data_IF_410711813312
#
_entry.id   IF_410711813312
#
_cell.length_a   1.000
_cell.length_b   1.000
_cell.length_c   1.000
_cell.angle_alpha   90.00
_cell.angle_beta   90.00
_cell.angle_gamma   90.00
#
_symmetry.space_group_name_H-M   'P 1'
#
loop_
_entity.id
_entity.type
_entity.pdbx_description
1 polymer ?
#
# COMPACT_ATOMS: atom_id res chain seq x y z
N UNK A 1 -1.97 5.09 -25.18
CA UNK A 1 -1.12 6.34 -24.49
C UNK A 1 0.54 5.57 -24.79
N UNK A 2 1.22 6.98 -24.53
CA UNK A 2 2.81 6.66 -24.98
C UNK A 2 3.86 6.92 -23.89
N UNK A 3 4.75 6.40 -23.49
CA UNK A 3 5.60 6.19 -22.49
C UNK A 3 7.17 6.82 -23.02
N UNK A 4 7.32 7.56 -21.71
CA UNK A 4 9.07 7.65 -22.78
C UNK A 4 10.14 8.08 -21.60
N UNK A 5 10.80 7.20 -20.95
CA UNK A 5 11.27 7.34 -20.00
C UNK A 5 12.87 7.17 -20.20
N UNK A 6 13.79 7.90 -19.61
CA UNK A 6 14.94 7.70 -19.63
C UNK A 6 15.93 7.73 -18.48
N UNK A 7 16.35 6.20 -18.23
CA UNK A 7 16.93 5.85 -17.11
C UNK A 7 18.45 6.08 -17.27
N UNK A 8 19.22 7.32 -16.00
CA UNK A 8 19.95 7.75 -15.76
C UNK A 8 20.84 6.67 -14.76
N UNK A 9 22.25 6.00 -14.91
CA UNK A 9 22.92 5.65 -14.00
C UNK A 9 24.13 5.74 -13.33
N UNK A 10 24.51 5.79 -12.26
CA UNK A 10 25.71 6.08 -11.56
C UNK A 10 26.21 5.11 -10.53
N UNK A 11 27.51 4.24 -11.38
CA UNK A 11 28.27 3.19 -10.64
C UNK A 11 29.13 3.90 -9.75
N UNK A 12 29.01 3.25 -8.01
CA UNK A 12 30.14 3.52 -7.49
C UNK A 12 30.56 2.36 -6.88
N UNK A 13 31.99 2.61 -6.18
CA UNK A 13 32.23 1.26 -5.21
C UNK A 13 31.32 0.10 -4.46
N UNK A 14 30.75 1.36 -3.46
CA UNK A 14 29.53 0.26 -2.56
C UNK A 14 28.17 0.63 -3.07
N UNK A 15 27.65 1.39 -3.97
CA UNK A 15 26.41 1.19 -4.66
C UNK A 15 25.89 1.54 -6.00
N UNK A 16 24.87 1.24 -6.38
CA UNK A 16 24.15 1.80 -7.73
C UNK A 16 22.94 2.67 -8.27
N UNK A 17 23.38 3.45 -8.45
CA UNK A 17 22.07 4.51 -7.88
C UNK A 17 21.53 5.01 -9.69
N UNK A 18 20.36 4.69 -9.46
CA UNK A 18 19.23 5.09 -10.80
C UNK A 18 18.39 6.48 -10.90
N UNK A 19 18.27 6.89 -11.81
CA UNK A 19 17.13 8.43 -11.59
C UNK A 19 16.55 8.01 -12.82
N UNK A 20 15.14 7.67 -13.09
CA UNK A 20 14.38 7.62 -13.92
C UNK A 20 13.74 8.63 -14.01
N UNK A 21 13.53 9.66 -14.93
CA UNK A 21 12.27 10.64 -15.24
C UNK A 21 11.46 9.95 -16.06
N UNK A 22 10.41 9.73 -16.26
CA UNK A 22 9.86 9.35 -17.07
C UNK A 22 8.07 10.19 -17.31
N UNK A 23 8.04 10.62 -18.48
CA UNK A 23 6.63 11.31 -19.06
C UNK A 23 5.84 10.21 -19.65
N UNK A 24 4.71 10.32 -19.34
CA UNK A 24 3.60 9.60 -20.02
C UNK A 24 2.45 10.52 -20.61
N UNK A 25 2.26 9.91 -21.98
CA UNK A 25 0.67 10.70 -22.78
C UNK A 25 -0.07 9.63 -22.64
N UNK A 26 -1.14 10.07 -22.31
CA UNK A 26 -2.66 9.60 -22.54
C UNK A 26 -3.79 10.09 -23.47
N UNK A 27 -4.37 9.65 -24.02
CA UNK A 27 -5.71 9.89 -24.78
C UNK A 27 -6.64 8.66 -24.75
N UNK A 28 -7.85 9.61 -24.53
CA UNK A 28 -9.02 8.47 -24.60
C UNK A 28 -9.88 9.42 -25.77
N UNK A 29 -10.64 8.70 -26.09
CA UNK A 29 -11.80 9.75 -26.74
C UNK A 29 -13.32 9.43 -26.43
N UNK A 30 -13.21 8.42 -25.20
CA UNK A 30 -14.46 8.13 -24.63
C UNK A 30 -14.83 9.25 -23.72
N UNK A 31 -16.14 9.42 -23.49
CA UNK A 31 -16.82 10.34 -21.92
C UNK A 31 -16.49 9.54 -21.14
N UNK A 32 -16.07 10.00 -20.14
CA UNK A 32 -16.09 9.36 -18.94
C UNK A 32 -17.43 9.42 -17.94
N UNK A 33 -17.77 8.08 -17.68
CA UNK A 33 -19.47 7.90 -17.01
C UNK A 33 -18.60 8.19 -15.76
N UNK A 34 -19.80 8.93 -14.75
CA UNK A 34 -20.08 9.54 -13.71
C UNK A 34 -19.26 8.53 -12.66
N UNK A 35 -17.93 8.39 -11.73
CA UNK A 35 -17.53 7.67 -10.66
C UNK A 35 -16.79 9.18 -9.58
N UNK A 36 -17.40 9.99 -9.16
CA UNK A 36 -17.19 11.21 -8.60
C UNK A 36 -17.80 10.50 -7.03
N UNK A 37 -18.63 9.64 -6.92
CA UNK A 37 -18.51 8.84 -5.51
C UNK A 37 -18.03 7.45 -5.21
N UNK A 38 -16.89 7.55 -6.50
CA UNK A 38 -16.23 5.85 -5.74
C UNK A 38 -14.61 6.81 -5.31
N UNK A 39 -14.91 5.33 -4.01
CA UNK A 39 -13.45 5.80 -3.30
C UNK A 39 -12.37 5.33 -3.90
N UNK A 40 -11.63 5.78 -5.05
CA UNK A 40 -9.98 5.29 -5.83
C UNK A 40 -9.59 6.52 -5.64
N UNK A 41 -8.09 6.15 -5.20
CA UNK A 41 -6.91 7.08 -4.90
C UNK A 41 -5.93 6.60 -5.89
N UNK A 42 -5.19 7.77 -6.55
CA UNK A 42 -3.94 7.48 -7.05
C UNK A 42 -2.93 7.05 -6.33
N UNK A 43 -1.98 6.43 -6.93
CA UNK A 43 -0.79 5.46 -6.12
C UNK A 43 0.10 5.84 -7.12
N UNK A 44 1.52 5.70 -6.71
CA UNK A 44 2.72 5.79 -7.38
C UNK A 44 2.33 4.03 -8.49
N UNK A 45 1.76 3.11 -8.34
CA UNK A 45 1.49 2.11 -8.73
C UNK A 45 0.64 1.37 -9.52
N UNK A 46 -0.61 2.80 -9.78
CA UNK A 46 -1.14 3.01 -10.91
C UNK A 46 -1.43 4.29 -11.47
N UNK A 47 -0.52 5.35 -11.40
CA UNK A 47 -0.79 6.75 -11.68
C UNK A 47 -0.01 6.84 -13.24
N UNK A 48 0.70 5.52 -13.94
CA UNK A 48 1.48 5.50 -14.85
C UNK A 48 0.45 4.43 -15.57
N UNK A 49 -0.40 3.39 -15.26
CA UNK A 49 -1.77 2.90 -16.05
C UNK A 49 -2.57 3.50 -16.75
N UNK A 50 -3.05 2.62 -17.74
CA UNK A 50 -3.87 3.49 -18.98
C UNK A 50 -5.39 3.33 -17.83
N UNK A 51 -5.90 2.72 -17.07
CA UNK A 51 -7.06 2.92 -16.69
C UNK A 51 -6.50 3.07 -15.30
N UNK A 52 -5.99 3.87 -14.50
CA UNK A 52 -5.75 4.73 -13.04
C UNK A 52 -7.11 4.34 -12.12
N UNK A 53 -8.15 4.68 -12.80
CA UNK A 53 -9.47 4.04 -11.73
C UNK A 53 -9.69 2.62 -11.52
N UNK A 54 -9.29 2.03 -12.41
CA UNK A 54 -9.58 0.43 -12.11
C UNK A 54 -10.92 -0.13 -11.96
N UNK A 55 -11.88 0.45 -12.66
CA UNK A 55 -13.39 0.48 -12.33
C UNK A 55 -13.84 -0.21 -13.23
N UNK A 56 -14.72 -1.47 -13.31
CA UNK A 56 -15.27 -2.01 -14.22
C UNK A 56 -15.93 -1.12 -15.08
N UNK A 57 -16.35 -1.44 -16.31
CA UNK A 57 -16.84 -0.31 -17.47
C UNK A 57 -17.22 1.41 -17.45
N UNK A 58 -15.74 1.59 -17.46
CA UNK A 58 -15.74 3.00 -16.93
C UNK A 58 -13.97 3.37 -17.39
N UNK A 59 -13.77 4.27 -17.96
CA UNK A 59 -12.49 4.24 -18.43
C UNK A 59 -12.66 6.34 -18.43
N UNK A 60 -11.27 6.78 -18.21
CA UNK A 60 -10.97 7.76 -17.35
C UNK A 60 -10.72 8.47 -19.19
N UNK A 61 -12.01 9.24 -19.46
CA UNK A 61 -11.57 10.43 -20.96
C UNK A 61 -10.74 11.43 -20.70
N UNK A 62 -10.54 12.08 -22.21
CA UNK A 62 -9.82 13.19 -22.27
C UNK A 62 -8.20 12.80 -22.69
N UNK A 63 -7.64 14.29 -22.31
CA UNK A 63 -6.16 14.32 -22.80
C UNK A 63 -5.45 14.37 -21.30
N UNK A 64 -4.29 13.54 -21.13
CA UNK A 64 -3.72 13.64 -19.84
C UNK A 64 -2.11 13.56 -19.89
N UNK A 65 -1.19 13.63 -19.12
CA UNK A 65 0.46 14.12 -18.85
C UNK A 65 0.66 13.61 -17.76
N UNK A 66 1.15 12.71 -17.47
CA UNK A 66 1.90 11.99 -16.42
C UNK A 66 3.50 12.36 -16.22
N UNK A 67 3.71 13.10 -15.40
CA UNK A 67 5.25 13.55 -15.26
C UNK A 67 5.35 12.74 -14.18
N UNK A 68 6.84 12.01 -13.34
CA UNK A 68 7.17 11.28 -12.59
C UNK A 68 8.62 11.18 -12.63
N UNK A 69 9.43 11.43 -11.09
CA UNK A 69 10.60 11.23 -11.54
C UNK A 69 10.74 10.04 -10.39
N UNK A 70 11.71 8.97 -10.59
CA UNK A 70 12.23 7.74 -9.96
C UNK A 70 13.56 8.33 -9.19
N UNK A 71 13.95 7.68 -7.96
CA UNK A 71 15.42 7.10 -7.46
C UNK A 71 15.36 6.25 -6.76
N UNK A 72 16.49 5.43 -7.35
CA UNK A 72 16.74 4.37 -6.54
C UNK A 72 18.41 3.82 -6.15
N UNK A 73 18.66 3.44 -5.28
CA UNK A 73 19.31 2.98 -4.66
C UNK A 73 20.40 1.55 -4.18
N UNK A 74 20.56 0.57 -4.64
CA UNK A 74 21.24 -0.61 -4.70
C UNK A 74 22.38 -0.68 -4.07
N UNK A 75 22.62 -1.30 -3.16
CA UNK A 75 23.99 -2.39 -2.84
C UNK A 75 24.51 -3.07 -3.89
N UNK A 76 25.92 -3.52 -4.28
CA UNK A 76 26.39 -4.80 -4.91
C UNK A 76 26.05 -5.73 -5.11
N UNK A 77 24.57 -6.53 -4.19
CA UNK A 77 24.54 -7.41 -4.27
C UNK A 77 23.01 -7.39 -5.04
N UNK A 78 22.61 -6.15 -5.20
CA UNK A 78 21.38 -5.59 -5.81
C UNK A 78 20.50 -5.60 -4.82
N UNK A 79 20.60 -5.47 -3.81
CA UNK A 79 19.70 -5.16 -2.80
C UNK A 79 19.12 -3.20 -2.40
N UNK A 80 18.02 -3.51 -3.08
CA UNK A 80 17.23 -2.03 -3.07
C UNK A 80 17.07 -1.79 -1.40
N UNK A 81 18.42 -0.31 -1.57
CA UNK A 81 18.29 0.17 0.30
C UNK A 81 17.80 1.49 0.09
N UNK A 82 17.54 2.03 -0.41
CA UNK A 82 16.74 3.44 -1.08
C UNK A 82 15.84 3.11 -2.68
N UNK A 83 14.39 3.71 -2.04
CA UNK A 83 13.98 3.75 -3.30
C UNK A 83 12.89 5.06 -3.01
N UNK A 84 12.40 6.14 -4.02
CA UNK A 84 11.89 7.20 -4.19
C UNK A 84 11.34 8.00 -5.33
N UNK A 85 9.91 7.66 -5.21
CA UNK A 85 9.21 8.15 -6.83
C UNK A 85 8.35 9.30 -6.19
N UNK A 86 8.12 10.33 -7.34
CA UNK A 86 7.10 11.27 -7.39
C UNK A 86 6.66 10.95 -8.33
N UNK A 87 5.01 11.39 -8.45
CA UNK A 87 4.16 11.82 -10.05
C UNK A 87 3.55 12.83 -9.91
N UNK A 88 2.69 13.54 -11.01
CA UNK A 88 1.94 13.97 -11.16
C UNK A 88 1.47 14.09 -12.16
N UNK A 89 0.05 14.23 -12.40
CA UNK A 89 -0.68 14.34 -13.59
C UNK A 89 -1.27 15.83 -13.99
N UNK A 90 -1.33 15.73 -14.93
CA UNK A 90 -1.74 17.01 -15.78
C UNK A 90 -2.60 16.93 -16.61
N UNK A 91 -4.00 17.38 -16.46
CA UNK A 91 -5.00 16.97 -17.54
C UNK A 91 -5.44 18.47 -18.31
N UNK A 92 -6.04 18.39 -19.49
CA UNK A 92 -6.18 19.23 -20.27
C UNK A 92 -7.43 20.05 -19.68
N UNK A 93 -8.37 19.55 -18.96
CA UNK A 93 -9.50 19.92 -18.52
C UNK A 93 -10.24 19.28 -16.86
N UNK A 94 -10.40 20.41 -15.95
CA UNK A 94 -11.09 19.40 -14.66
C UNK A 94 -12.33 18.32 -15.48
N UNK A 95 -12.55 17.31 -14.45
CA UNK A 95 -13.44 16.58 -14.53
C UNK A 95 -14.20 16.04 -13.64
N UNK A 96 -15.72 16.78 -13.39
CA UNK A 96 -16.13 15.91 -12.46
C UNK A 96 -16.72 14.76 -12.11
N UNK A 97 -16.70 13.83 -13.19
CA UNK A 97 -16.84 12.77 -13.21
C UNK A 97 -16.12 11.88 -12.59
N UNK A 98 -14.64 11.87 -12.42
CA UNK A 98 -14.08 11.16 -12.01
C UNK A 98 -13.59 11.51 -10.55
N UNK A 99 -13.25 10.45 -9.94
CA UNK A 99 -13.08 10.00 -8.03
C UNK A 99 -12.69 11.68 -7.55
N UNK A 100 -13.25 12.01 -6.47
CA UNK A 100 -12.70 12.99 -5.81
C UNK A 100 -11.33 12.65 -5.14
N UNK A 101 -11.41 11.59 -4.61
CA UNK A 101 -10.42 11.25 -3.71
C UNK A 101 -9.33 10.61 -4.14
N UNK A 102 -9.26 10.54 -5.88
CA UNK A 102 -8.05 10.37 -6.85
C UNK A 102 -7.46 11.72 -7.02
N UNK A 103 -7.89 12.71 -6.92
CA UNK A 103 -7.31 14.44 -7.16
C UNK A 103 -7.93 14.34 -8.87
N UNK A 104 -8.17 13.30 -9.86
CA UNK A 104 -8.41 13.47 -11.29
C UNK A 104 -9.64 14.09 -11.54
N UNK A 105 -9.99 14.82 -10.74
CA UNK A 105 -11.38 15.48 -11.21
C UNK A 105 -10.96 16.98 -11.39
N UNK A 106 -9.37 17.39 -10.90
CA UNK A 106 -8.78 18.50 -11.04
C UNK A 106 -8.07 18.74 -12.25
N UNK A 107 -7.22 19.54 -12.64
CA UNK A 107 -6.87 19.90 -14.03
C UNK A 107 -4.99 19.69 -13.70
N UNK A 108 -5.06 20.02 -12.14
CA UNK A 108 -3.74 19.08 -11.87
C UNK A 108 -3.94 18.35 -10.65
N UNK A 109 -3.71 16.97 -10.66
CA UNK A 109 -3.45 16.44 -9.70
C UNK A 109 -2.91 16.25 -8.44
N UNK A 110 -3.00 15.75 -7.18
CA UNK A 110 -2.26 16.11 -6.13
C UNK A 110 -0.89 15.82 -6.65
N UNK A 111 -0.16 15.93 -5.95
CA UNK A 111 1.47 15.62 -6.11
C UNK A 111 1.61 14.64 -5.02
N UNK A 112 1.86 13.16 -5.76
CA UNK A 112 1.76 11.51 -5.08
C UNK A 112 3.37 10.85 -5.32
N UNK A 113 3.83 10.60 -4.00
CA UNK A 113 5.12 9.57 -3.68
C UNK A 113 5.16 9.03 -2.80
N UNK A 114 6.08 8.08 -3.27
CA UNK A 114 6.37 6.51 -2.05
C UNK A 114 8.06 6.84 -2.22
N UNK A 115 8.02 6.79 -0.52
CA UNK A 115 9.58 6.64 -0.22
C UNK A 115 9.87 5.20 0.75
N UNK A 116 10.65 4.12 -0.15
CA UNK A 116 11.17 2.95 0.49
C UNK A 116 12.66 3.20 1.16
N UNK A 117 12.64 2.95 2.17
CA UNK A 117 14.26 2.65 2.72
C UNK A 117 14.13 1.52 3.70
N UNK A 118 15.36 0.38 3.03
CA UNK A 118 15.69 -0.44 3.89
C UNK A 118 16.60 0.23 4.68
N UNK A 119 16.84 0.32 6.16
CA UNK A 119 18.08 0.78 6.94
C UNK A 119 18.72 -0.41 6.97
N UNK A 120 18.72 -1.32 7.11
CA UNK A 120 19.20 -2.38 7.50
C UNK A 120 18.59 -3.58 7.43
N UNK A 121 19.10 -5.08 7.86
CA UNK A 121 17.69 -6.21 7.76
C UNK A 121 16.80 -5.75 8.56
N UNK A 122 17.57 -5.36 9.35
CA UNK A 122 16.60 -5.32 11.09
C UNK A 122 15.27 -3.80 10.71
N UNK A 123 15.80 -3.37 9.72
CA UNK A 123 14.79 -1.88 9.71
C UNK A 123 14.26 -1.90 8.20
N UNK A 124 13.11 -1.35 8.23
CA UNK A 124 12.73 -1.16 7.20
C UNK A 124 11.48 -0.22 7.04
N UNK A 125 11.33 1.00 6.26
CA UNK A 125 10.33 2.00 6.62
C UNK A 125 9.61 2.34 4.60
N UNK A 126 8.31 2.02 4.83
CA UNK A 126 7.82 2.76 3.49
C UNK A 126 6.71 3.94 3.92
N UNK A 127 6.75 4.62 3.28
CA UNK A 127 5.97 5.64 3.39
C UNK A 127 5.27 6.32 1.78
N UNK A 128 4.43 6.69 2.13
CA UNK A 128 3.34 7.01 0.57
C UNK A 128 2.62 8.25 1.07
N UNK A 129 2.30 9.12 0.02
CA UNK A 129 1.81 10.39 0.69
C UNK A 129 1.19 10.68 -0.50
N UNK A 130 0.27 11.82 -0.27
CA UNK A 130 -0.44 12.85 -1.53
C UNK A 130 -0.37 14.12 -0.88
N UNK A 131 0.35 14.97 -1.93
CA UNK A 131 0.08 16.37 -1.19
C UNK A 131 -1.13 17.21 -2.48
N UNK A 132 -1.51 18.06 -2.02
CA UNK A 132 -2.83 19.13 -2.78
C UNK A 132 -2.09 19.70 -4.01
N UNK A 133 -2.26 19.98 -4.89
CA UNK A 133 -1.66 20.57 -6.31
C UNK A 133 -0.61 21.85 -5.84
N UNK A 134 -1.23 22.26 -4.50
CA UNK A 134 -0.42 23.92 -4.13
C UNK A 134 0.47 23.08 -2.96
N UNK A 135 0.79 21.90 -2.93
CA UNK A 135 1.90 21.75 -2.06
C UNK A 135 1.40 22.22 -0.48
N UNK A 136 0.54 23.06 -0.04
CA UNK A 136 -0.06 23.22 1.28
C UNK A 136 -0.23 22.75 2.07
N UNK A 137 -1.16 21.28 1.51
CA UNK A 137 -1.78 20.35 2.92
C UNK A 137 -1.41 19.26 2.29
N UNK A 138 -1.22 18.22 3.09
CA UNK A 138 -1.42 16.25 2.69
C UNK A 138 -2.62 16.12 2.46
N UNK A 139 -3.01 15.64 2.14
CA UNK A 139 -4.80 15.06 1.78
C UNK A 139 -4.42 13.39 2.02
N UNK A 140 -3.42 12.79 2.02
CA UNK A 140 -2.82 11.35 2.62
C UNK A 140 -1.44 10.78 2.91
N UNK A 141 -1.61 10.40 4.02
CA UNK A 141 0.36 9.97 4.63
C UNK A 141 -0.44 8.54 5.35
N UNK A 142 0.34 7.52 4.94
CA UNK A 142 0.93 6.57 5.10
C UNK A 142 1.80 5.66 5.27
N UNK A 143 2.60 5.83 6.48
CA UNK A 143 4.00 5.21 7.27
C UNK A 143 3.84 3.95 7.89
N UNK A 144 4.13 2.94 7.15
CA UNK A 144 4.46 1.64 7.41
C UNK A 144 5.97 1.32 8.12
N UNK A 145 6.42 0.85 9.47
CA UNK A 145 7.85 0.71 9.76
C UNK A 145 8.01 -0.94 10.33
N UNK A 146 8.59 -1.21 9.96
CA UNK A 146 8.95 -2.99 10.15
C UNK A 146 10.04 -2.79 11.08
N UNK A 147 10.44 -3.29 12.35
CA UNK A 147 11.76 -3.98 12.53
C UNK A 147 11.58 -5.24 12.88
N UNK A 148 12.69 -5.59 12.88
CA UNK A 148 12.58 -7.78 12.62
C UNK A 148 13.89 -7.65 13.38
N UNK A 149 14.04 -8.26 14.98
CA UNK A 149 15.32 -8.35 15.83
C UNK A 149 14.77 -9.93 16.14
N UNK A 150 15.95 -11.00 15.87
CA UNK A 150 15.98 -12.20 16.02
C UNK A 150 14.32 -12.82 15.57
N UNK A 151 13.76 -13.24 17.03
CA UNK A 151 12.26 -14.11 17.05
C UNK A 151 11.30 -13.13 16.79
N UNK A 152 11.47 -12.06 17.00
CA UNK A 152 10.27 -10.75 17.25
C UNK A 152 10.19 -9.95 15.94
N UNK A 153 9.43 -9.73 15.23
CA UNK A 153 9.14 -9.00 13.94
C UNK A 153 7.94 -8.22 14.35
N UNK A 154 8.08 -6.86 14.60
CA UNK A 154 7.10 -6.03 14.48
C UNK A 154 6.66 -4.84 13.31
N UNK A 155 5.69 -4.91 13.19
CA UNK A 155 5.14 -3.58 12.10
C UNK A 155 4.02 -2.85 12.90
N UNK A 156 4.73 -1.21 12.89
CA UNK A 156 3.63 -0.36 13.20
C UNK A 156 2.88 0.54 11.87
N UNK A 157 1.90 0.89 11.46
CA UNK A 157 1.35 1.26 10.54
C UNK A 157 0.39 3.04 11.22
N UNK A 158 0.72 4.10 10.44
CA UNK A 158 0.04 5.25 10.71
C UNK A 158 -0.53 5.60 9.17
N UNK A 159 -1.75 5.87 9.38
CA UNK A 159 -2.51 6.12 8.09
C UNK A 159 -3.16 7.11 8.91
N UNK A 160 -2.98 8.51 7.85
CA UNK A 160 -3.62 9.80 8.14
C UNK A 160 -4.70 10.11 6.74
N UNK A 161 -5.48 10.70 6.35
CA UNK A 161 -6.51 10.83 5.48
C UNK A 161 -7.62 11.45 5.46
N UNK A 162 -7.26 12.98 4.59
CA UNK A 162 -8.33 13.96 4.98
C UNK A 162 -9.26 13.58 3.46
N UNK A 163 -10.39 13.46 3.75
CA UNK A 163 -11.07 13.18 2.58
C UNK A 163 -13.00 13.99 2.75
N UNK A 164 -13.40 14.61 1.83
CA UNK A 164 -14.85 14.83 1.99
C UNK A 164 -15.72 14.39 3.15
N UNK A 165 -15.98 12.97 2.99
CA UNK A 165 -16.58 12.26 3.75
C UNK A 165 -15.96 12.32 5.26
N UNK A 166 -15.32 13.09 5.86
CA UNK A 166 -14.66 12.68 6.85
C UNK A 166 -13.24 12.32 6.72
N UNK A 167 -12.43 13.18 8.07
CA UNK A 167 -10.65 12.39 8.31
C UNK A 167 -10.91 11.02 8.47
N UNK A 168 -9.61 10.50 8.38
CA UNK A 168 -9.53 8.81 8.80
C UNK A 168 -7.84 9.22 8.94
N UNK A 169 -7.98 8.81 10.79
CA UNK A 169 -6.62 8.48 11.14
C UNK A 169 -6.55 7.89 12.29
N UNK A 170 -5.54 6.53 11.90
CA UNK A 170 -5.45 5.47 12.32
C UNK A 170 -4.15 5.07 12.99
N UNK A 171 -3.64 4.04 13.77
CA UNK A 171 -2.44 3.67 14.49
C UNK A 171 -2.76 2.39 14.84
N UNK A 172 -1.79 1.53 13.85
CA UNK A 172 -1.80 0.14 14.08
C UNK A 172 -0.82 -0.61 14.44
N UNK A 173 -0.53 -1.67 15.25
CA UNK A 173 0.80 -2.37 15.06
C UNK A 173 0.00 -3.97 15.13
N UNK A 174 1.28 -4.64 14.76
CA UNK A 174 1.13 -5.81 14.51
C UNK A 174 2.61 -6.87 14.88
N UNK A 175 2.71 -7.61 15.79
CA UNK A 175 3.73 -8.06 16.57
C UNK A 175 3.75 -9.11 16.70
N UNK A 176 4.49 -10.44 16.35
CA UNK A 176 4.64 -11.04 15.76
C UNK A 176 6.05 -11.79 16.86
N UNK A 177 5.60 -12.92 17.68
CA UNK A 177 6.76 -13.54 18.74
C UNK A 177 6.90 -14.86 18.04
N UNK A 178 8.14 -15.25 17.39
CA UNK A 178 8.32 -16.61 16.96
C UNK A 178 8.78 -17.36 18.12
N UNK A 179 8.28 -18.26 19.17
CA UNK A 179 8.40 -18.87 20.07
C UNK A 179 9.65 -19.83 19.83
N UNK A 180 9.84 -20.71 18.71
CA UNK A 180 10.56 -21.47 17.88
C UNK A 180 10.27 -21.53 16.34
N UNK A 181 10.43 -22.47 15.95
CA UNK A 181 10.48 -23.13 14.03
C UNK A 181 8.73 -23.18 13.88
N UNK A 182 8.15 -23.65 15.19
CA UNK A 182 6.73 -23.86 14.57
C UNK A 182 5.93 -23.79 15.65
N UNK A 183 6.07 -22.58 16.51
CA UNK A 183 4.88 -21.88 17.26
C UNK A 183 5.52 -20.48 17.32
N UNK A 184 4.32 -19.76 17.24
CA UNK A 184 4.35 -18.75 16.75
C UNK A 184 3.27 -17.40 17.69
N UNK A 185 3.11 -16.24 18.66
CA UNK A 185 2.45 -15.94 19.25
C UNK A 185 2.12 -14.10 18.04
N UNK A 186 1.07 -13.90 17.45
CA UNK A 186 1.28 -12.65 17.24
C UNK A 186 -0.15 -11.79 17.80
N UNK A 187 0.18 -10.65 17.99
CA UNK A 187 -0.79 -9.57 18.53
C UNK A 187 -1.00 -8.34 17.48
N UNK A 188 -2.10 -7.79 17.27
CA UNK A 188 -2.59 -6.62 16.58
C UNK A 188 -3.32 -5.74 17.12
N UNK A 189 -3.31 -5.01 16.84
CA UNK A 189 -4.51 -3.86 17.46
C UNK A 189 -4.15 -2.48 16.42
N UNK A 190 -5.64 -1.66 16.54
CA UNK A 190 -5.41 -1.20 15.62
C UNK A 190 -6.59 0.08 16.22
N UNK A 191 -6.02 1.79 16.37
CA UNK A 191 -6.57 2.38 17.19
C UNK A 191 -6.98 3.87 15.75
N UNK A 192 -8.28 4.09 15.85
CA UNK A 192 -8.55 5.21 15.50
C UNK A 192 -8.04 6.48 16.25
N UNK A 193 -7.48 7.23 16.22
CA UNK A 193 -7.39 8.58 16.70
C UNK A 193 -7.93 10.02 16.57
N UNK A 194 -9.07 9.71 15.52
CA UNK A 194 -9.92 10.60 15.34
C UNK A 194 -11.20 11.14 15.86
N UNK A 195 -11.00 9.68 17.06
CA UNK A 195 -12.79 9.42 17.64
C UNK A 195 -11.91 8.76 18.97
N UNK A 196 -10.47 8.81 19.12
CA UNK A 196 -9.36 8.03 20.30
C UNK A 196 -10.14 6.66 20.85
N UNK A 197 -10.46 6.03 20.20
CA UNK A 197 -11.08 4.65 19.96
C UNK A 197 -10.01 3.64 19.40
N UNK A 198 -9.96 2.96 20.39
CA UNK A 198 -9.08 1.49 20.13
C UNK A 198 -10.42 0.45 19.45
N UNK A 199 -10.44 0.59 17.88
CA UNK A 199 -11.05 -0.60 17.66
C UNK A 199 -11.07 -2.29 17.87
N UNK A 200 -10.04 -2.37 17.61
CA UNK A 200 -9.81 -4.07 18.01
C UNK A 200 -8.26 -3.95 18.73
N UNK A 201 -8.80 -5.78 19.40
CA UNK A 201 -7.24 -6.22 20.08
C UNK A 201 -7.75 -7.95 19.43
N UNK A 202 -6.39 -8.45 18.32
CA UNK A 202 -6.21 -9.45 18.06
C UNK A 202 -4.93 -10.20 18.72
N UNK A 203 -5.34 -11.44 19.40
CA UNK A 203 -4.33 -12.68 19.99
C UNK A 203 -4.00 -13.50 19.10
N UNK A 204 -3.13 -14.06 18.49
CA UNK A 204 -3.36 -15.35 17.82
C UNK A 204 -2.00 -16.62 18.17
N UNK A 205 -2.25 -17.30 18.58
CA UNK A 205 -1.16 -18.29 18.99
C UNK A 205 -1.89 -19.45 17.49
N UNK A 206 -0.28 -19.86 16.74
CA UNK A 206 0.01 -20.36 16.05
C UNK A 206 0.44 -21.70 16.17
N UNK A 207 0.51 -22.64 15.61
CA UNK A 207 0.99 -24.13 15.48
C UNK A 207 1.41 -24.04 14.11
N UNK A 208 2.41 -24.19 13.76
CA UNK A 208 2.82 -24.76 11.97
C UNK A 208 3.80 -25.74 11.82
N UNK A 209 3.56 -26.35 11.06
CA UNK A 209 4.59 -27.75 10.77
C UNK A 209 4.30 -27.91 9.03
N UNK A 210 5.14 -28.84 8.74
CA UNK A 210 4.78 -29.18 7.08
C UNK A 210 4.01 -30.02 6.50
N UNK A 211 3.00 -30.40 7.74
CA UNK A 211 1.72 -30.88 7.19
C UNK A 211 0.54 -30.20 7.64
N UNK A 212 0.69 -29.37 8.70
CA UNK A 212 -0.31 -28.88 9.68
C UNK A 212 -0.44 -27.66 10.40
N UNK A 213 -1.46 -26.47 9.86
CA UNK A 213 -1.38 -25.58 10.43
C UNK A 213 -2.77 -24.97 11.46
N UNK A 214 -2.59 -24.66 12.48
CA UNK A 214 -3.52 -24.82 13.82
C UNK A 214 -3.21 -23.47 14.41
N UNK A 215 -4.23 -22.63 14.56
CA UNK A 215 -4.41 -21.65 15.35
C UNK A 215 -5.24 -21.36 16.18
N UNK A 216 -5.13 -20.60 17.41
CA UNK A 216 -5.93 -20.43 18.52
C UNK A 216 -6.07 -18.73 18.43
N UNK A 217 -7.22 -18.23 18.19
CA UNK A 217 -7.26 -16.73 18.14
C UNK A 217 -8.27 -16.02 19.09
N UNK A 218 -8.00 -14.92 19.78
CA UNK A 218 -8.85 -14.21 20.46
C UNK A 218 -8.95 -12.84 19.75
N UNK A 219 -10.11 -12.52 19.11
CA UNK A 219 -10.32 -11.50 18.87
C UNK A 219 -11.95 -10.41 19.82
N UNK A 220 -11.56 -9.02 20.22
CA UNK A 220 -12.35 -8.04 21.11
C UNK A 220 -12.26 -7.07 20.20
N UNK A 221 -13.24 -6.92 19.72
CA UNK A 221 -13.84 -5.54 18.71
C UNK A 221 -14.32 -4.64 19.05
N UNK A 222 -14.20 -3.12 19.18
CA UNK A 222 -14.69 -1.67 20.67
C UNK A 222 -15.29 -1.38 19.43
N UNK A 223 -15.40 -1.48 18.28
CA UNK A 223 -16.34 -0.49 17.54
C UNK A 223 -17.50 -1.04 17.31
N UNK A 224 -18.52 0.20 17.17
CA UNK A 224 -19.78 0.01 17.19
C UNK A 224 -20.76 1.01 16.15
N UNK A 225 -21.30 0.86 15.44
CA UNK A 225 -22.04 1.25 14.25
C UNK A 225 -23.47 0.64 13.93
N UNK A 226 -24.84 1.77 14.30
CA UNK A 226 -25.80 1.42 14.19
C UNK A 226 -26.55 -0.28 14.36
N UNK A 227 -25.95 -1.14 13.63
CA UNK A 227 -26.25 -2.64 13.86
C UNK A 227 -24.97 -3.27 13.87
N UNK A 228 -23.71 -3.02 14.95
CA UNK A 228 -22.67 -3.87 14.43
C UNK A 228 -22.58 -3.28 16.13
N UNK A 229 -22.12 -4.44 16.95
CA UNK A 229 -22.11 -4.40 18.52
C UNK A 229 -20.69 -4.64 18.58
N UNK A 230 -19.96 -4.19 19.90
CA UNK A 230 -18.76 -4.72 20.18
C UNK A 230 -18.73 -6.25 20.26
N UNK A 231 -17.79 -7.14 19.88
CA UNK A 231 -17.81 -8.26 19.79
C UNK A 231 -16.73 -9.02 20.53
N UNK A 232 -16.96 -10.25 21.05
CA UNK A 232 -15.53 -10.68 22.18
C UNK A 232 -15.81 -12.05 21.49
N UNK A 233 -14.80 -12.73 20.87
CA UNK A 233 -14.95 -14.47 20.18
C UNK A 233 -13.23 -15.27 20.43
N UNK A 234 -13.77 -16.13 20.50
CA UNK A 234 -12.56 -17.17 20.49
C UNK A 234 -12.72 -18.35 19.16
N UNK A 235 -11.66 -18.19 18.19
CA UNK A 235 -11.34 -18.59 17.07
C UNK A 235 -10.45 -19.86 17.15
N UNK A 236 -10.84 -21.26 16.85
CA UNK A 236 -10.11 -22.54 16.59
C UNK A 236 -10.13 -22.42 14.95
N UNK A 237 -8.53 -22.72 14.38
CA UNK A 237 -9.25 -22.82 12.99
C UNK A 237 -7.41 -24.03 12.67
N UNK A 238 -8.14 -25.05 11.79
CA UNK A 238 -7.11 -26.39 11.76
C UNK A 238 -7.05 -26.14 9.87
N UNK A 239 -5.84 -26.34 9.53
CA UNK A 239 -5.53 -26.34 8.17
C UNK A 239 -4.83 -27.45 7.97
N UNK A 240 -4.85 -28.38 6.89
CA UNK A 240 -3.94 -29.40 6.36
C UNK A 240 -3.38 -29.08 5.17
N UNK A 241 -2.28 -29.14 5.60
CA UNK A 241 -1.44 -28.75 4.38
C UNK A 241 -1.30 -30.60 3.46
N UNK A 242 -1.43 -30.21 2.01
CA UNK A 242 -1.50 -31.05 1.14
C UNK A 242 0.03 -32.05 1.14
N UNK A 243 0.24 -32.98 1.51
CA UNK A 243 1.96 -33.66 1.07
C UNK A 243 2.40 -33.54 -0.44
N UNK A 244 2.89 -32.87 -0.80
CA UNK A 244 3.44 -33.04 -1.62
C UNK A 244 2.78 -32.21 -3.16
N UNK A 245 3.01 -31.80 -4.05
CA UNK A 245 2.87 -31.90 -5.68
C UNK A 245 3.70 -33.49 -6.05
N UNK A 246 2.73 -34.48 -6.11
CA UNK A 246 2.93 -35.30 -7.30
C UNK A 246 3.11 -34.89 -8.52
N UNK A 247 4.19 -34.80 -8.74
CA UNK A 247 4.79 -34.30 -10.02
C UNK A 247 4.48 -35.99 -11.04
N UNK A 248 3.55 -35.87 -12.05
CA UNK A 248 3.50 -36.85 -12.74
C UNK A 248 4.95 -37.08 -13.76
N UNK A 249 5.47 -37.57 -13.34
CA UNK A 249 6.74 -38.13 -14.10
C UNK A 249 6.28 -38.83 -15.23
N UNK A 250 6.18 -38.11 -16.50
CA UNK A 250 5.82 -38.85 -18.01
C UNK A 250 6.60 -40.87 -17.88
N UNK A 251 5.98 -41.56 -17.34
CA UNK A 251 6.54 -42.87 -18.10
C UNK A 251 6.20 -43.08 -19.74
N UNK A 252 7.51 -42.76 -20.12
CA UNK A 252 7.64 -43.18 -21.32
C UNK A 252 7.66 -44.53 -21.79
#
# INVERSE_FOLDING_TARGET
>A
MYNLSYPLSKQSEFFDSFITPNLSYRFSPNKTKNMSDKDRRLDISNINSFNRISENDAVEGGHSITASLGYKKNDKFGDEKISFEIAQVISDTSNEDLPVKSSLNKKYSDLIGNLNLKVSDILSLNYDFMLDDGLSSSNYNSLKTTLSVNNLITTFEYLEESDIMGSNHYVGNNTTLKLNNTNSLTFKTLSNREIDLTEFYNLMYQYENDCLRAALEYNKTFYADSDIKPEEELLFSLTIMPFSKISSTNLK
#
